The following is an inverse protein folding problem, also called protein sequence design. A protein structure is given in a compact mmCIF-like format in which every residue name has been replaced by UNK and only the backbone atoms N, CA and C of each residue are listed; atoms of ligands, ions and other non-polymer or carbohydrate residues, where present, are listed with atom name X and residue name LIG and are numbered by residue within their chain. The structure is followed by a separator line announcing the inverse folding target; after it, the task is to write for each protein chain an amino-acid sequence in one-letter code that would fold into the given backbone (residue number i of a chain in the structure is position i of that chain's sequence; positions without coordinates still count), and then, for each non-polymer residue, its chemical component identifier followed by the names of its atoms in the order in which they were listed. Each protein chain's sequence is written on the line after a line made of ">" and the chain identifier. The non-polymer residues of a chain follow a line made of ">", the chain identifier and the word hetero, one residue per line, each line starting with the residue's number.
data_IF_666280683213
#
_entry.id   IF_666280683213
#
_cell.length_a   1.000
_cell.length_b   1.000
_cell.length_c   1.000
_cell.angle_alpha   90.00
_cell.angle_beta   90.00
_cell.angle_gamma   90.00
#
_symmetry.space_group_name_H-M   'P 1'
#
loop_
_entity.id
_entity.type
_entity.pdbx_description
1 polymer ?
#
# COMPACT_ATOMS: atom_id res chain seq x y z
N UNK A 1 -2.97 -4.71 -4.19
CA UNK A 1 -2.70 -6.02 -4.50
C UNK A 1 -2.58 -6.16 -5.82
N UNK A 2 -1.55 -6.09 -6.40
CA UNK A 2 -1.27 -6.79 -7.86
C UNK A 2 -2.23 -7.72 -8.33
N UNK A 3 -3.41 -8.21 -9.16
CA UNK A 3 -3.85 -9.32 -9.45
C UNK A 3 -3.06 -10.37 -10.21
N UNK A 4 -2.19 -10.07 -10.50
CA UNK A 4 -1.08 -11.07 -11.62
C UNK A 4 -0.34 -12.20 -11.01
N UNK A 5 0.19 -11.76 -9.78
CA UNK A 5 1.64 -11.88 -8.44
C UNK A 5 0.66 -13.40 -7.70
N UNK A 6 1.19 -14.72 -7.89
CA UNK A 6 0.93 -15.38 -6.88
C UNK A 6 1.68 -15.65 -5.58
N UNK A 7 2.57 -15.07 -5.55
CA UNK A 7 3.51 -14.41 -3.91
C UNK A 7 3.24 -13.16 -3.52
N UNK A 8 3.62 -13.72 -2.16
CA UNK A 8 2.79 -12.92 -1.06
C UNK A 8 3.85 -11.45 -1.90
N UNK A 9 4.42 -11.16 -2.44
CA UNK A 9 5.42 -10.25 -2.57
C UNK A 9 4.34 -8.94 -3.56
N UNK A 10 3.68 -8.55 -2.77
CA UNK A 10 2.57 -7.82 -4.10
C UNK A 10 2.35 -6.46 -3.59
N UNK A 11 2.95 -5.38 -4.37
CA UNK A 11 2.77 -4.27 -3.94
C UNK A 11 1.43 -3.85 -3.59
N UNK A 12 1.34 -3.19 -2.96
CA UNK A 12 -0.17 -2.76 -1.96
C UNK A 12 -0.28 -0.88 -1.81
N UNK A 13 -1.81 -0.48 -2.26
CA UNK A 13 -1.41 1.20 -1.79
C UNK A 13 -2.52 1.35 -0.62
N UNK A 14 -2.30 1.78 0.37
CA UNK A 14 -3.19 1.75 1.76
C UNK A 14 -3.67 3.22 1.97
N UNK A 15 -4.60 3.58 2.11
CA UNK A 15 -5.01 5.03 2.38
C UNK A 15 -5.36 4.97 3.82
N UNK A 16 -5.21 6.25 4.33
CA UNK A 16 -5.32 6.50 5.62
C UNK A 16 -7.02 6.98 5.66
N UNK A 17 -7.65 6.49 6.71
CA UNK A 17 -9.16 7.25 6.70
C UNK A 17 -9.24 8.17 7.49
N UNK A 18 -8.62 8.45 8.19
CA UNK A 18 -8.58 9.39 8.99
C UNK A 18 -7.71 11.35 8.14
N UNK A 19 -6.38 11.05 7.74
CA UNK A 19 -6.09 12.09 7.17
C UNK A 19 -5.94 12.24 5.62
N UNK A 20 -6.57 10.71 5.01
CA UNK A 20 -6.77 10.76 3.41
C UNK A 20 -5.35 10.48 2.98
N UNK A 21 -4.06 10.54 3.61
CA UNK A 21 -2.70 9.62 3.24
C UNK A 21 -2.50 8.59 2.78
N UNK A 22 -1.74 8.46 1.50
CA UNK A 22 -1.56 7.04 0.72
C UNK A 22 -0.19 6.58 1.38
N UNK A 23 -0.19 5.28 1.85
CA UNK A 23 1.01 4.74 2.09
C UNK A 23 0.83 3.94 1.08
N UNK A 24 2.04 3.03 0.18
CA UNK A 24 2.32 2.81 -0.97
C UNK A 24 3.96 1.96 -0.13
N UNK A 25 2.98 0.39 -0.74
CA UNK A 25 4.51 -0.86 0.08
C UNK A 25 5.09 -1.41 -1.63
N UNK A 26 6.15 -1.69 -2.14
CA UNK A 26 7.45 -1.80 -2.92
C UNK A 26 8.15 -2.44 -2.80
N UNK A 27 9.20 -3.17 -3.77
CA UNK A 27 10.22 -2.74 -3.73
C UNK A 27 11.04 -1.76 -3.47
N UNK A 28 12.17 -1.51 -2.88
CA UNK A 28 13.27 -0.53 -2.79
C UNK A 28 13.78 -0.54 -3.54
N UNK A 29 13.98 0.48 -4.75
CA UNK A 29 15.02 0.71 -5.65
C UNK A 29 15.67 0.86 -4.88
N UNK A 30 17.38 0.08 -5.53
CA UNK A 30 18.25 0.15 -4.90
C UNK A 30 19.48 0.91 -6.41
N UNK A 31 19.08 0.92 -7.95
CA UNK A 31 19.40 1.28 -9.23
C UNK A 31 20.23 2.59 -8.71
N UNK A 32 21.21 2.53 -8.77
CA UNK A 32 22.09 4.07 -8.78
C UNK A 32 21.81 4.86 -9.71
N UNK A 33 21.44 4.32 -10.77
CA UNK A 33 20.37 5.19 -12.33
C UNK A 33 19.22 6.09 -11.96
N UNK A 34 18.96 5.04 -11.69
CA UNK A 34 17.25 5.75 -10.99
C UNK A 34 16.87 6.61 -10.04
N UNK A 35 17.66 6.10 -8.92
CA UNK A 35 18.11 7.11 -7.97
C UNK A 35 18.88 8.53 -8.39
N UNK A 36 19.50 8.58 -9.09
CA UNK A 36 20.22 9.85 -9.77
C UNK A 36 19.17 10.40 -10.49
N UNK A 37 18.42 9.66 -11.28
CA UNK A 37 17.65 9.79 -12.18
C UNK A 37 15.90 11.34 -11.30
N UNK A 38 15.66 10.51 -10.32
CA UNK A 38 14.25 10.49 -9.27
C UNK A 38 15.04 11.97 -8.68
N UNK A 39 16.02 11.63 -8.03
CA UNK A 39 17.07 12.52 -7.05
C UNK A 39 17.49 14.35 -8.12
N UNK A 40 17.47 14.68 -9.09
CA UNK A 40 17.63 15.17 -9.74
C UNK A 40 16.50 16.46 -10.36
N UNK A 41 15.25 16.00 -10.47
CA UNK A 41 13.58 16.12 -10.12
C UNK A 41 13.77 16.47 -8.72
N UNK A 42 13.95 15.49 -7.50
CA UNK A 42 13.71 15.85 -6.65
C UNK A 42 14.35 15.57 -5.67
N UNK A 43 15.03 16.26 -4.65
CA UNK A 43 15.74 15.72 -3.39
C UNK A 43 15.17 14.56 -2.53
N UNK A 44 16.07 13.21 -2.57
CA UNK A 44 15.76 12.12 -2.05
C UNK A 44 16.26 12.53 -0.33
N UNK A 45 15.71 12.58 0.42
CA UNK A 45 16.09 13.05 1.87
C UNK A 45 16.45 11.87 2.80
N UNK A 46 17.12 12.34 3.88
CA UNK A 46 17.22 11.00 5.15
C UNK A 46 15.84 10.56 5.23
N UNK A 47 15.83 8.94 5.68
CA UNK A 47 14.38 8.58 5.34
C UNK A 47 13.40 8.78 4.86
N UNK A 48 13.27 9.15 3.68
CA UNK A 48 12.79 8.98 2.11
C UNK A 48 13.27 7.54 1.77
N UNK A 49 12.19 6.82 0.93
CA UNK A 49 12.52 5.54 0.03
C UNK A 49 11.75 5.40 -1.01
N UNK A 50 12.00 5.38 -2.66
CA UNK A 50 11.70 5.26 -3.43
C UNK A 50 11.12 3.67 -3.75
N UNK A 51 10.44 3.19 -4.23
CA UNK A 51 9.68 2.08 -4.16
C UNK A 51 8.87 1.91 -5.26
N UNK A 52 9.63 1.03 -6.37
CA UNK A 52 8.96 0.61 -7.32
C UNK A 52 7.37 0.02 -7.37
N UNK A 53 6.50 0.45 -8.18
CA UNK A 53 5.04 -0.08 -8.41
C UNK A 53 4.98 -0.72 -10.06
N UNK A 54 4.68 -1.64 -10.58
CA UNK A 54 4.53 -2.22 -11.90
C UNK A 54 3.23 -1.04 -12.10
N UNK A 55 3.55 -1.26 -13.27
CA UNK A 55 2.38 -0.25 -13.94
C UNK A 55 0.78 -0.91 -13.87
N UNK A 56 0.58 -1.88 -13.76
CA UNK A 56 -0.92 -2.42 -13.57
C UNK A 56 -1.51 -2.07 -12.11
N UNK A 57 -0.35 -1.66 -11.04
CA UNK A 57 -1.34 -0.87 -9.89
C UNK A 57 -1.53 0.59 -10.19
N UNK A 58 -1.46 1.09 -11.60
CA UNK A 58 -2.62 2.37 -11.42
C UNK A 58 -3.74 2.43 -11.11
N UNK A 59 -4.29 1.03 -11.99
CA UNK A 59 -5.67 1.40 -11.72
C UNK A 59 -6.03 1.26 -9.96
N UNK A 60 -5.38 0.63 -9.36
CA UNK A 60 -5.77 0.51 -7.57
C UNK A 60 -5.07 1.98 -7.22
N UNK A 61 -4.18 3.12 -8.07
CA UNK A 61 -3.65 4.38 -7.25
C UNK A 61 -5.34 4.61 -7.63
N UNK A 62 -5.68 5.10 -8.90
CA UNK A 62 -6.88 5.90 -9.24
C UNK A 62 -8.46 5.18 -8.12
N UNK A 63 -8.00 4.11 -7.82
CA UNK A 63 -9.26 3.73 -7.08
C UNK A 63 -9.39 4.50 -5.53
N UNK A 64 -7.79 4.59 -5.07
CA UNK A 64 -6.93 5.14 -4.07
C UNK A 64 -7.74 6.53 -4.11
N UNK A 65 -7.25 7.62 -5.06
CA UNK A 65 -7.89 9.08 -5.40
C UNK A 65 -8.73 9.03 -5.79
N UNK A 66 -9.61 8.08 -6.46
CA UNK A 66 -11.38 8.81 -5.97
C UNK A 66 -11.76 8.53 -5.41
N UNK A 67 -11.22 7.83 -3.92
CA UNK A 67 -12.28 7.31 -2.93
C UNK A 67 -13.46 6.05 -2.94
N UNK A 68 -13.25 5.48 -4.00
CA UNK A 68 -13.34 3.94 -4.53
C UNK A 68 -12.43 3.11 -3.68
N UNK A 69 -11.84 3.42 -2.88
CA UNK A 69 -11.21 2.67 -1.95
C UNK A 69 -12.26 2.35 -0.55
N UNK A 70 -12.03 0.96 -0.54
CA UNK A 70 -13.14 0.27 0.66
C UNK A 70 -11.68 -0.41 1.77
N UNK A 71 -12.19 -0.10 3.11
CA UNK A 71 -11.15 -0.60 3.82
C UNK A 71 -11.84 -1.71 3.90
N UNK A 72 -10.63 -2.86 4.40
CA UNK A 72 -11.31 -4.30 4.41
C UNK A 72 -11.18 -5.16 3.05
N UNK A 73 -11.93 -4.61 2.57
CA UNK A 73 -12.54 -4.86 1.02
C UNK A 73 -11.23 -6.15 0.74
N UNK A 74 -12.12 -7.41 0.49
CA UNK A 74 -10.83 -8.53 0.28
C UNK A 74 -10.86 -8.72 -1.49
N UNK A 75 -9.58 -7.94 -2.20
CA UNK A 75 -9.16 -8.00 -3.48
C UNK A 75 -9.28 -9.89 -4.13
N UNK A 76 -9.20 -10.93 -3.25
CA UNK A 76 -8.99 -12.38 -3.53
C UNK A 76 -10.28 -12.59 -2.10
N UNK A 77 -10.70 -14.06 -2.80
CA UNK A 77 -11.19 -14.60 -1.78
C UNK A 77 -10.41 -15.06 -0.46
N UNK A 78 -11.30 -15.53 0.62
CA UNK A 78 -10.50 -16.19 1.74
C UNK A 78 -9.91 -17.81 1.49
N UNK A 79 -8.58 -17.50 1.84
CA UNK A 79 -8.29 -19.06 1.58
C UNK A 79 -6.89 -18.88 0.25
N UNK A 80 -7.29 -17.71 -0.65
CA UNK A 80 -6.27 -17.35 -1.69
C UNK A 80 -5.47 -16.85 -1.64
N UNK A 81 -5.04 -16.02 -0.56
CA UNK A 81 -3.96 -15.35 -0.16
C UNK A 81 -3.49 -15.34 1.22
N UNK A 82 -2.18 -15.69 1.23
CA UNK A 82 -1.53 -16.06 3.07
C UNK A 82 -1.92 -15.02 4.10
N UNK A 83 -2.89 -13.62 3.48
CA UNK A 83 -2.92 -12.36 4.76
C UNK A 83 -3.55 -12.97 5.95
N UNK A 84 -3.48 -12.49 6.93
CA UNK A 84 -3.98 -12.79 7.82
C UNK A 84 -5.34 -12.29 8.12
N UNK A 85 -6.38 -13.47 8.37
CA UNK A 85 -7.99 -13.05 8.33
C UNK A 85 -8.81 -12.08 8.24
N UNK A 86 -7.94 -11.23 9.49
CA UNK A 86 -8.06 -10.10 10.54
C UNK A 86 -7.52 -8.80 10.25
N UNK A 87 -8.14 -7.52 10.04
CA UNK A 87 -7.05 -6.43 9.82
C UNK A 87 -6.54 -6.08 11.48
N UNK A 88 -5.27 -6.05 11.55
CA UNK A 88 -5.05 -5.67 13.01
C UNK A 88 -5.36 -4.25 13.69
N UNK A 89 -6.19 -3.34 12.13
CA UNK A 89 -7.07 -2.06 12.96
C UNK A 89 -8.41 -2.59 13.40
N UNK A 90 -8.56 -3.41 13.13
CA UNK A 90 -10.08 -4.08 13.61
C UNK A 90 -10.24 -4.16 15.13
N UNK A 91 -8.86 -4.68 15.91
CA UNK A 91 -9.03 -5.25 17.27
C UNK A 91 -8.55 -3.99 17.82
N UNK A 92 -8.40 -2.69 17.08
CA UNK A 92 -7.28 -1.19 17.62
C UNK A 92 -8.57 -0.59 18.01
N UNK A 93 -9.53 -0.47 17.12
CA UNK A 93 -11.02 0.28 17.10
C UNK A 93 -12.36 -0.42 18.23
N UNK A 94 -12.10 -1.49 18.76
CA UNK A 94 -12.66 -2.42 19.38
C UNK A 94 -12.32 -2.06 21.22
N UNK A 95 -11.18 -2.00 21.13
CA UNK A 95 -10.46 -1.77 22.63
C UNK A 95 -10.99 0.00 22.62
N UNK A 96 -10.63 1.04 21.77
CA UNK A 96 -11.68 2.37 21.87
C UNK A 96 -12.87 2.61 22.53
N UNK A 97 -13.62 0.97 22.15
CA UNK A 97 -15.07 1.16 22.43
C UNK A 97 -15.45 0.60 23.11
N UNK A 98 -14.75 -0.26 24.20
CA UNK A 98 -14.91 -1.13 25.19
C UNK A 98 -14.71 -0.49 26.58
N UNK A 99 -13.86 0.75 26.48
CA UNK A 99 -13.33 1.72 27.86
C UNK A 99 -14.60 3.01 27.59
N UNK A 100 -15.86 2.58 27.32
CA UNK A 100 -17.02 4.10 27.61
C UNK A 100 -17.72 3.60 28.48
#
# INVERSE_FOLDING_TARGET
>A
MDPDNPTDECPAVFVDPDTGDFYMQGETVTDPEILAWINSDSRIMPGESVVRLPHRMAAIILEAVNGTYERGRRRFPAGQHPRPDEDVRTRLGQADADVR
#
